data_IF_404906189245
#
_entry.id   IF_404906189245
#
_cell.length_a   1.000
_cell.length_b   1.000
_cell.length_c   1.000
_cell.angle_alpha   90.00
_cell.angle_beta   90.00
_cell.angle_gamma   90.00
#
_symmetry.space_group_name_H-M   'P 1'
#
loop_
_entity.id
_entity.type
_entity.pdbx_description
1 polymer ?
#
# COMPACT_ATOMS: atom_id res chain seq x y z
N UNK A 1 -48.64 93.79 9.25
CA UNK A 1 -47.30 93.34 8.85
C UNK A 1 -46.40 92.36 9.79
N UNK A 2 -45.78 91.28 9.00
CA UNK A 2 -45.48 89.98 9.23
C UNK A 2 -44.42 89.83 9.94
N UNK A 3 -44.69 88.91 11.19
CA UNK A 3 -43.10 88.21 12.20
C UNK A 3 -43.23 86.97 11.03
N UNK A 4 -41.70 86.86 10.63
CA UNK A 4 -41.55 85.89 10.30
C UNK A 4 -40.79 85.09 11.29
N UNK A 5 -41.32 83.48 11.28
CA UNK A 5 -40.83 82.36 11.68
C UNK A 5 -39.68 82.08 10.85
N UNK A 6 -38.32 81.93 11.50
CA UNK A 6 -37.13 81.21 11.39
C UNK A 6 -37.57 79.52 11.60
N UNK A 7 -37.71 79.22 10.05
CA UNK A 7 -37.57 77.98 10.19
C UNK A 7 -36.11 77.03 9.79
N UNK A 8 -35.85 76.28 10.74
CA UNK A 8 -34.49 75.56 10.78
C UNK A 8 -34.33 73.80 10.15
N UNK A 9 -33.69 73.67 8.80
CA UNK A 9 -34.01 72.82 8.12
C UNK A 9 -32.78 72.01 8.61
N UNK A 10 -32.82 70.71 8.73
CA UNK A 10 -31.84 69.38 9.19
C UNK A 10 -31.96 68.71 8.10
N UNK A 11 -30.64 68.73 7.52
CA UNK A 11 -30.57 67.72 6.40
C UNK A 11 -29.98 66.23 7.17
N UNK A 12 -30.70 65.37 7.11
CA UNK A 12 -30.21 63.97 7.33
C UNK A 12 -29.71 63.62 6.08
N UNK A 13 -28.41 63.11 6.16
CA UNK A 13 -27.79 62.12 5.07
C UNK A 13 -27.20 60.77 5.26
N UNK A 14 -28.57 60.28 4.42
CA UNK A 14 -28.88 59.27 4.65
C UNK A 14 -27.53 58.34 3.94
N UNK A 15 -26.16 57.72 4.80
CA UNK A 15 -25.28 56.69 4.18
C UNK A 15 -25.59 55.60 3.83
N UNK A 16 -26.21 55.19 2.45
CA UNK A 16 -26.42 53.77 1.93
C UNK A 16 -24.86 52.69 2.29
N UNK A 17 -25.10 52.11 3.22
CA UNK A 17 -23.96 51.09 3.49
C UNK A 17 -23.92 49.93 2.44
N UNK A 18 -23.64 49.68 1.10
CA UNK A 18 -23.37 48.39 0.40
C UNK A 18 -22.50 47.61 1.01
N UNK A 19 -23.33 46.51 1.30
CA UNK A 19 -22.69 45.18 1.41
C UNK A 19 -22.49 44.52 0.20
N UNK A 20 -21.04 44.55 -0.17
CA UNK A 20 -20.42 43.66 -1.28
C UNK A 20 -20.31 42.41 -0.06
N UNK A 21 -21.25 41.34 -0.57
CA UNK A 21 -20.75 40.27 -0.36
C UNK A 21 -20.15 39.83 -0.86
N UNK A 22 -18.71 39.38 -0.52
CA UNK A 22 -18.05 38.26 -0.76
C UNK A 22 -18.24 37.04 -0.93
N UNK A 23 -18.13 36.42 -2.42
CA UNK A 23 -18.23 35.56 -2.63
C UNK A 23 -17.35 34.64 -2.88
N UNK A 24 -17.34 34.16 -1.24
CA UNK A 24 -15.97 33.07 -0.85
C UNK A 24 -16.04 31.85 -1.93
N UNK A 25 -15.62 32.06 -3.21
CA UNK A 25 -15.81 31.63 -4.49
C UNK A 25 -14.36 30.37 -4.09
N UNK A 26 -14.22 29.90 -2.68
CA UNK A 26 -13.38 28.42 -2.94
C UNK A 26 -13.68 27.61 -2.42
N UNK A 27 -14.49 27.01 -3.87
CA UNK A 27 -14.89 25.40 -3.89
C UNK A 27 -13.42 24.50 -3.64
N UNK A 28 -13.25 23.67 -2.68
CA UNK A 28 -11.85 23.02 -2.08
C UNK A 28 -11.84 22.19 -3.31
N UNK A 29 -10.49 22.13 -3.56
CA UNK A 29 -9.71 21.57 -4.68
C UNK A 29 -10.13 20.09 -4.54
N UNK A 30 -10.40 19.48 -5.55
CA UNK A 30 -10.65 17.91 -5.43
C UNK A 30 -9.72 17.36 -5.33
N UNK A 31 -9.70 16.40 -4.46
CA UNK A 31 -8.54 15.44 -3.94
C UNK A 31 -7.59 14.96 -4.82
N UNK A 32 -6.61 14.78 -4.29
CA UNK A 32 -5.19 14.12 -5.06
C UNK A 32 -5.40 12.58 -6.31
N UNK A 33 -5.38 12.31 -6.87
CA UNK A 33 -5.20 10.89 -7.48
C UNK A 33 -3.89 10.04 -7.41
N UNK A 34 -4.04 9.13 -6.60
CA UNK A 34 -2.28 8.01 -6.45
C UNK A 34 -1.78 8.15 -7.34
N UNK A 35 -0.56 7.98 -7.84
CA UNK A 35 0.31 7.91 -8.66
C UNK A 35 0.45 6.11 -8.78
N UNK A 36 0.07 5.48 -9.85
CA UNK A 36 0.41 4.22 -10.77
C UNK A 36 1.94 3.63 -10.10
N UNK A 37 1.86 2.42 -10.18
CA UNK A 37 3.59 2.08 -9.71
C UNK A 37 4.16 1.69 -10.93
N UNK A 38 5.27 1.98 -11.20
CA UNK A 38 5.89 1.96 -12.48
C UNK A 38 6.19 0.55 -12.74
N UNK A 39 6.27 0.17 -13.77
CA UNK A 39 6.55 -1.61 -14.65
C UNK A 39 7.45 -2.47 -14.04
N UNK A 40 7.94 -1.55 -13.94
CA UNK A 40 9.71 -2.67 -12.89
C UNK A 40 10.65 -1.85 -11.91
N UNK A 41 10.41 -2.41 -10.40
CA UNK A 41 11.30 -1.38 -9.93
C UNK A 41 11.79 -2.38 -8.76
N UNK A 42 12.57 -1.62 -7.92
CA UNK A 42 12.72 -2.78 -7.15
C UNK A 42 12.98 -2.07 -5.66
N UNK A 43 12.64 -2.39 -4.61
CA UNK A 43 12.25 -1.49 -3.41
C UNK A 43 13.08 -2.51 -1.83
N UNK A 44 13.60 -1.89 -0.93
CA UNK A 44 14.11 -2.67 0.51
C UNK A 44 12.99 -1.19 0.88
N UNK A 45 12.71 -2.63 1.99
CA UNK A 45 11.38 -2.62 2.49
C UNK A 45 12.01 -3.08 4.03
N UNK A 46 11.72 -2.24 5.06
CA UNK A 46 12.17 -2.36 6.52
C UNK A 46 11.11 -3.09 6.84
N UNK A 47 10.10 -4.31 7.56
CA UNK A 47 9.32 -4.51 7.65
C UNK A 47 9.04 -4.89 9.39
N UNK A 48 8.25 -4.72 9.73
CA UNK A 48 7.88 -4.69 11.76
C UNK A 48 6.34 -5.48 11.95
N UNK A 49 6.57 -6.55 12.60
CA UNK A 49 4.94 -7.28 12.88
C UNK A 49 5.18 -6.11 14.73
N UNK A 50 3.91 -5.97 14.36
CA UNK A 50 3.47 -5.15 15.45
C UNK A 50 2.86 -5.83 16.04
N UNK A 51 1.94 -7.38 16.15
CA UNK A 51 1.38 -7.91 16.56
C UNK A 51 2.37 -9.94 16.40
N UNK A 52 3.56 -10.16 16.72
CA UNK A 52 4.05 -11.48 15.90
C UNK A 52 3.64 -12.34 16.74
N UNK A 53 2.97 -12.07 17.99
CA UNK A 53 2.43 -13.75 18.48
C UNK A 53 1.60 -14.58 17.10
N UNK A 54 0.44 -13.78 16.61
CA UNK A 54 -0.47 -14.13 16.10
C UNK A 54 -0.08 -13.59 14.51
N UNK A 55 0.96 -13.32 13.48
CA UNK A 55 1.21 -12.69 12.19
C UNK A 55 2.59 -14.04 11.67
N UNK A 56 3.11 -14.47 12.67
CA UNK A 56 4.00 -15.06 11.92
C UNK A 56 4.92 -16.19 13.26
N UNK A 57 5.44 -16.91 12.65
CA UNK A 57 6.44 -18.25 13.93
C UNK A 57 8.19 -17.26 13.31
N UNK A 58 8.09 -16.49 12.55
CA UNK A 58 9.31 -16.21 12.10
C UNK A 58 9.85 -14.86 13.29
N UNK A 59 11.16 -14.37 12.74
CA UNK A 59 11.16 -13.20 13.47
C UNK A 59 10.27 -11.81 13.07
N UNK A 60 9.70 -10.73 14.14
CA UNK A 60 9.03 -10.37 14.07
C UNK A 60 9.55 -8.47 13.28
N UNK A 61 11.21 -8.24 12.98
CA UNK A 61 11.95 -7.55 11.97
C UNK A 61 12.43 -8.07 11.15
N UNK A 62 12.55 -7.97 10.10
CA UNK A 62 12.93 -8.33 8.54
C UNK A 62 13.32 -7.40 7.44
N UNK A 63 14.50 -7.63 6.56
CA UNK A 63 14.36 -6.99 5.62
C UNK A 63 13.95 -7.60 4.34
N UNK A 64 13.35 -6.64 3.22
CA UNK A 64 12.83 -7.76 2.26
C UNK A 64 13.67 -7.05 1.11
N UNK A 65 13.92 -7.00 0.18
CA UNK A 65 14.15 -6.93 -1.49
C UNK A 65 12.78 -7.16 -2.12
N UNK A 66 12.02 -6.34 -2.44
CA UNK A 66 10.78 -6.57 -3.90
C UNK A 66 11.47 -6.24 -4.79
N UNK A 67 11.39 -6.83 -5.55
CA UNK A 67 11.38 -7.29 -7.11
C UNK A 67 10.17 -7.18 -7.87
N UNK A 68 9.43 -6.03 -8.59
CA UNK A 68 8.35 -6.15 -9.14
C UNK A 68 8.78 -6.18 -10.79
N UNK A 69 8.19 -6.78 -11.60
CA UNK A 69 7.73 -6.83 -12.98
C UNK A 69 6.74 -7.15 -13.50
N UNK A 70 5.78 -6.22 -13.93
CA UNK A 70 3.98 -6.45 -13.74
C UNK A 70 4.40 -6.61 -15.71
N UNK A 71 5.26 -6.07 -16.73
CA UNK A 71 5.33 -7.10 -18.26
C UNK A 71 5.28 -8.35 -17.94
N UNK A 72 5.92 -9.12 -17.28
CA UNK A 72 5.98 -10.58 -17.03
C UNK A 72 4.96 -10.98 -15.65
N UNK A 73 4.38 -10.06 -14.97
CA UNK A 73 3.92 -10.08 -14.24
C UNK A 73 3.69 -10.89 -12.90
N UNK A 74 4.98 -11.02 -12.69
CA UNK A 74 5.71 -11.29 -11.55
C UNK A 74 6.18 -10.50 -10.54
N UNK A 75 6.07 -11.17 -9.25
CA UNK A 75 6.72 -10.23 -7.82
C UNK A 75 7.69 -11.56 -7.24
N UNK A 76 8.76 -10.78 -6.70
CA UNK A 76 9.64 -11.55 -5.95
C UNK A 76 10.37 -10.75 -4.38
N UNK A 77 9.37 -11.11 -3.03
CA UNK A 77 10.13 -10.83 -2.10
C UNK A 77 11.05 -11.65 -1.34
N UNK A 78 12.44 -10.93 -1.54
CA UNK A 78 13.62 -11.98 -0.78
C UNK A 78 13.99 -11.22 0.34
N UNK A 79 13.36 -12.36 1.37
CA UNK A 79 13.22 -11.93 2.51
C UNK A 79 14.40 -12.26 3.56
N UNK A 80 15.00 -11.43 4.60
CA UNK A 80 15.81 -11.52 5.25
C UNK A 80 15.99 -11.44 6.70
N UNK A 81 15.85 -12.38 7.74
CA UNK A 81 15.54 -12.39 9.16
C UNK A 81 17.17 -11.82 9.57
N UNK A 82 17.09 -11.39 10.75
CA UNK A 82 18.52 -11.14 11.74
C UNK A 82 19.12 -12.24 12.52
N UNK A 83 20.36 -12.30 11.35
CA UNK A 83 21.60 -13.68 11.94
C UNK A 83 20.82 -14.73 11.03
N UNK A 84 19.85 -14.78 10.16
CA UNK A 84 19.64 -15.81 8.93
C UNK A 84 20.64 -15.85 8.09
N UNK A 85 21.40 -16.34 7.47
CA UNK A 85 22.20 -16.59 6.23
C UNK A 85 21.59 -17.37 5.41
N UNK A 86 20.53 -17.65 5.35
CA UNK A 86 19.47 -18.34 4.36
C UNK A 86 18.50 -17.32 4.20
N UNK A 87 17.85 -16.84 3.07
CA UNK A 87 17.01 -15.71 3.06
C UNK A 87 15.54 -16.60 2.47
N UNK A 88 14.53 -16.16 2.96
CA UNK A 88 13.30 -17.03 2.12
C UNK A 88 12.86 -16.14 0.90
N UNK A 89 12.72 -17.12 -0.29
CA UNK A 89 12.06 -16.43 -1.50
C UNK A 89 10.92 -16.54 -1.41
N UNK A 90 9.73 -15.71 -1.76
CA UNK A 90 8.66 -15.48 -1.60
C UNK A 90 8.32 -14.95 -3.35
N UNK A 91 7.75 -15.72 -4.45
CA UNK A 91 8.08 -15.65 -5.59
C UNK A 91 6.31 -16.00 -6.33
N UNK A 92 6.01 -14.58 -6.27
CA UNK A 92 4.75 -14.51 -6.52
C UNK A 92 4.07 -14.45 -8.50
N UNK A 93 3.28 -15.05 -8.82
CA UNK A 93 3.31 -15.28 -10.16
C UNK A 93 1.67 -14.58 -10.67
N UNK A 94 1.49 -14.40 -11.25
CA UNK A 94 0.13 -13.98 -12.00
C UNK A 94 -1.18 -14.97 -12.09
N UNK A 95 -0.75 -15.77 -12.60
CA UNK A 95 -1.87 -17.34 -12.20
C UNK A 95 -2.28 -17.54 -10.77
N UNK A 96 -2.04 -16.49 -9.90
CA UNK A 96 -2.07 -16.72 -8.29
C UNK A 96 -0.84 -17.57 -7.67
N UNK A 97 -0.82 -18.76 -8.30
CA UNK A 97 0.54 -19.48 -7.54
C UNK A 97 1.88 -18.61 -7.08
N UNK A 98 2.07 -18.50 -5.34
CA UNK A 98 3.18 -18.93 -4.81
C UNK A 98 3.87 -19.59 -4.27
N UNK A 99 5.26 -19.36 -4.53
CA UNK A 99 6.49 -20.23 -3.60
C UNK A 99 6.82 -19.77 -2.75
N UNK A 100 6.96 -20.21 -1.58
CA UNK A 100 8.11 -19.76 -0.51
C UNK A 100 8.71 -21.09 -0.36
N UNK A 101 10.11 -20.34 -0.69
CA UNK A 101 11.01 -21.47 -0.66
C UNK A 101 12.47 -20.85 0.49
N UNK A 102 13.18 -21.56 0.64
CA UNK A 102 14.58 -21.29 1.38
C UNK A 102 15.53 -22.60 0.84
N UNK A 103 16.49 -22.53 1.20
CA UNK A 103 17.21 -24.32 0.67
C UNK A 103 17.42 -25.10 1.45
N UNK A 104 16.07 -25.34 2.32
CA UNK A 104 15.77 -26.37 2.63
C UNK A 104 14.21 -27.03 2.85
N UNK A 105 13.27 -26.11 2.85
CA UNK A 105 12.06 -26.23 2.59
C UNK A 105 11.57 -25.05 1.43
N UNK A 106 9.75 -25.99 0.99
CA UNK A 106 9.46 -25.29 0.27
C UNK A 106 7.72 -25.03 0.47
N UNK A 107 6.94 -24.45 0.26
CA UNK A 107 5.92 -24.21 0.34
C UNK A 107 5.46 -23.53 -0.68
N UNK A 108 4.32 -24.29 -1.67
CA UNK A 108 2.93 -23.63 -2.52
C UNK A 108 1.71 -23.41 -1.81
N UNK A 109 1.49 -21.93 -2.37
CA UNK A 109 0.13 -21.43 -2.03
C UNK A 109 0.01 -20.93 -3.43
N UNK A 110 -1.75 -20.57 -3.28
CA UNK A 110 -2.58 -20.30 -4.70
C UNK A 110 -3.55 -19.00 -3.95
N UNK A 111 -3.48 -17.79 -4.30
CA UNK A 111 -4.11 -16.59 -4.51
C UNK A 111 -4.86 -15.90 -5.51
N UNK A 112 -6.04 -15.58 -5.33
CA UNK A 112 -6.74 -14.80 -6.74
C UNK A 112 -6.40 -14.26 -7.24
N UNK A 113 -6.02 -12.78 -6.02
CA UNK A 113 -5.40 -11.67 -6.65
C UNK A 113 -3.51 -11.92 -7.58
N UNK A 114 -3.27 -12.98 -7.55
CA UNK A 114 -2.13 -12.76 -8.59
C UNK A 114 -1.16 -11.31 -8.16
N UNK A 115 -0.59 -11.21 -9.16
CA UNK A 115 0.71 -9.92 -8.92
C UNK A 115 -0.28 -8.43 -9.25
N UNK A 116 -0.08 -7.68 -8.08
CA UNK A 116 -0.87 -6.29 -8.19
C UNK A 116 -0.77 -5.44 -9.62
N UNK A 117 -1.67 -4.83 -10.16
CA UNK A 117 -1.45 -4.09 -11.09
C UNK A 117 -0.76 -2.54 -11.10
N UNK A 118 -0.24 -1.68 -11.92
CA UNK A 118 0.18 -0.58 -11.53
C UNK A 118 -0.83 0.08 -10.90
N UNK A 119 -2.06 0.08 -11.41
CA UNK A 119 -3.48 1.17 -11.30
C UNK A 119 -3.80 0.21 -9.59
N UNK A 120 -3.14 -0.77 -9.07
CA UNK A 120 -3.85 -1.38 -8.16
C UNK A 120 -4.78 -0.30 -6.87
N UNK A 121 -3.87 0.79 -6.27
CA UNK A 121 -4.30 1.48 -5.49
C UNK A 121 -6.14 2.11 -6.44
N UNK A 122 -6.01 2.58 -7.57
CA UNK A 122 -6.84 3.37 -7.92
C UNK A 122 -7.96 2.47 -8.72
N UNK A 123 -7.80 1.51 -8.75
CA UNK A 123 -8.07 0.18 -9.93
C UNK A 123 -9.25 -0.53 -8.78
N UNK A 124 -10.20 -0.89 -9.37
CA UNK A 124 -11.51 -1.48 -8.16
C UNK A 124 -12.14 -0.58 -7.54
N UNK A 125 -12.30 -1.01 -6.34
CA UNK A 125 -12.94 0.25 -5.16
C UNK A 125 -11.94 0.71 -4.73
N UNK A 126 -12.34 2.45 -5.29
CA UNK A 126 -11.13 3.36 -5.12
C UNK A 126 -10.96 3.19 -3.98
N UNK A 127 -9.39 3.62 -3.70
CA UNK A 127 -8.53 4.22 -2.37
C UNK A 127 -9.66 5.10 -1.76
N UNK A 128 -9.41 5.15 -0.47
CA UNK A 128 -10.10 6.62 0.32
C UNK A 128 -8.89 7.31 0.62
N UNK A 129 -8.89 8.45 -0.17
CA UNK A 129 -8.20 9.54 0.48
C UNK A 129 -8.16 9.87 2.36
N UNK A 130 -7.17 9.95 3.11
CA UNK A 130 -7.30 9.84 4.22
C UNK A 130 -6.77 10.96 4.64
N UNK A 131 -5.87 11.90 4.25
CA UNK A 131 -5.11 13.20 3.96
C UNK A 131 -3.83 12.63 3.99
N UNK A 132 -3.06 14.27 4.71
CA UNK A 132 -1.64 14.16 4.78
C UNK A 132 -1.07 14.01 6.27
N UNK A 133 0.02 12.94 6.16
CA UNK A 133 0.99 12.91 7.19
C UNK A 133 2.25 13.17 7.17
N UNK A 134 3.11 13.12 7.73
CA UNK A 134 4.40 12.80 8.50
C UNK A 134 5.20 11.47 8.63
N UNK A 135 5.46 10.84 8.16
CA UNK A 135 5.99 9.23 8.42
C UNK A 135 7.79 9.45 8.25
N UNK A 136 8.26 8.49 9.27
CA UNK A 136 9.70 8.81 8.67
C UNK A 136 10.35 10.32 8.43
N UNK A 137 9.99 11.35 8.73
CA UNK A 137 10.09 12.19 8.38
C UNK A 137 10.22 12.87 6.57
N UNK A 138 8.98 12.21 6.28
CA UNK A 138 8.70 12.10 4.69
C UNK A 138 7.04 13.06 4.92
N UNK A 139 7.18 14.15 3.99
CA UNK A 139 5.39 14.39 3.89
C UNK A 139 4.84 13.22 2.68
N UNK A 140 3.20 13.02 3.20
CA UNK A 140 2.86 11.72 2.53
C UNK A 140 1.50 12.14 2.20
N UNK A 141 1.02 12.14 1.27
CA UNK A 141 -0.69 11.57 0.79
C UNK A 141 -0.56 10.35 1.65
N UNK A 142 -1.92 9.93 2.17
CA UNK A 142 -2.28 8.90 2.96
C UNK A 142 -3.61 7.96 2.39
N UNK A 143 -3.75 6.70 1.49
CA UNK A 143 -4.74 6.11 1.10
C UNK A 143 -5.38 5.35 2.35
N UNK A 144 -6.51 5.15 2.12
CA UNK A 144 -7.43 3.46 2.91
C UNK A 144 -7.52 2.91 1.84
N UNK A 145 -7.41 1.43 1.52
CA UNK A 145 -7.45 0.18 0.19
C UNK A 145 -8.24 -0.77 1.32
N UNK A 146 -9.51 -1.64 0.74
CA UNK A 146 -9.96 -2.89 1.41
C UNK A 146 -10.46 -2.45 2.52
N UNK A 147 -10.40 -2.02 3.44
CA UNK A 147 -10.53 -1.76 5.13
C UNK A 147 -9.02 -2.15 5.74
N UNK A 148 -8.68 -2.81 5.15
CA UNK A 148 -7.21 -3.41 6.12
C UNK A 148 -5.75 -2.43 5.58
N UNK A 149 -5.55 -1.84 4.12
CA UNK A 149 -4.87 -1.16 4.14
C UNK A 149 -4.35 0.50 3.69
N UNK A 150 -3.09 0.94 4.83
CA UNK A 150 -2.68 2.39 4.68
C UNK A 150 -1.68 2.06 3.79
N UNK A 151 -2.05 2.99 2.74
CA UNK A 151 -0.66 3.55 2.07
C UNK A 151 -0.04 5.33 2.18
N UNK A 152 0.86 4.86 2.13
CA UNK A 152 1.39 6.51 2.71
C UNK A 152 2.91 6.65 1.05
N UNK A 153 2.02 7.55 0.38
CA UNK A 153 2.78 8.26 -1.08
C UNK A 153 3.49 9.38 -0.61
N UNK A 154 4.79 9.75 -0.79
CA UNK A 154 5.33 11.11 -0.53
C UNK A 154 4.78 11.96 -2.08
N UNK A 155 4.46 13.30 -1.14
CA UNK A 155 3.88 14.24 -1.94
C UNK A 155 4.52 15.13 -2.82
N UNK A 156 5.73 14.58 -2.81
CA UNK A 156 6.66 15.52 -4.28
C UNK A 156 6.76 15.02 -5.35
N UNK A 157 6.76 13.65 -4.71
CA UNK A 157 7.35 12.57 -6.10
C UNK A 157 6.56 11.33 -6.71
N UNK A 158 5.27 11.17 -5.77
CA UNK A 158 4.33 10.36 -5.82
C UNK A 158 5.03 8.81 -5.56
N UNK A 159 6.33 8.39 -5.00
CA UNK A 159 6.92 7.31 -4.63
C UNK A 159 6.56 6.63 -3.06
N UNK A 160 6.33 5.24 -3.19
CA UNK A 160 5.80 4.40 -2.28
C UNK A 160 6.64 5.12 -0.79
N UNK A 161 6.60 5.25 0.37
CA UNK A 161 6.53 5.50 1.34
C UNK A 161 6.69 4.25 2.67
N UNK A 162 5.49 3.77 2.63
CA UNK A 162 5.49 2.80 3.51
C UNK A 162 3.76 2.36 3.33
N UNK A 163 3.96 0.95 3.86
CA UNK A 163 2.43 0.38 3.84
C UNK A 163 2.10 0.14 4.89
N UNK A 164 1.11 0.28 5.90
CA UNK A 164 0.35 -0.55 7.03
C UNK A 164 -0.63 -1.73 6.26
N UNK A 165 -0.68 -2.78 7.00
CA UNK A 165 -2.10 -3.83 6.94
C UNK A 165 -2.37 -3.72 8.93
N UNK A 166 -3.02 -2.86 8.85
CA UNK A 166 -4.11 -3.35 9.81
C UNK A 166 -4.78 -4.23 10.81
N UNK A 167 -4.65 -5.31 10.10
CA UNK A 167 -5.34 -6.36 10.27
C UNK A 167 -4.77 -7.17 11.74
N UNK A 168 -5.28 -8.37 12.36
CA UNK A 168 -4.96 -8.91 13.49
C UNK A 168 -3.32 -9.25 13.15
N UNK A 169 -2.32 -8.79 12.27
CA UNK A 169 -0.71 -8.91 12.62
C UNK A 169 -0.27 -8.06 12.61
N UNK A 170 -0.78 -6.32 12.48
CA UNK A 170 -0.59 -5.18 12.35
C UNK A 170 0.98 -5.33 11.62
N UNK A 171 0.98 -5.34 10.73
CA UNK A 171 2.20 -5.35 9.64
C UNK A 171 2.66 -3.94 9.61
N UNK A 172 3.91 -3.42 9.28
CA UNK A 172 3.97 -1.71 9.17
C UNK A 172 5.61 -1.69 8.08
N UNK A 173 5.62 -1.82 7.01
CA UNK A 173 6.87 -1.76 6.05
C UNK A 173 6.99 -0.54 5.41
N UNK A 174 8.21 0.06 5.77
CA UNK A 174 8.84 1.54 5.09
C UNK A 174 9.21 0.81 4.12
N UNK A 175 9.35 1.64 3.48
CA UNK A 175 10.00 1.81 2.35
C UNK A 175 11.39 2.55 2.66
N UNK A 176 12.62 2.08 2.32
CA UNK A 176 14.33 2.03 2.68
C UNK A 176 14.62 2.69 1.51
N UNK A 177 14.64 2.34 0.46
CA UNK A 177 15.27 2.52 -1.16
C UNK A 177 14.36 1.81 -1.99
N UNK A 178 13.89 2.71 -3.28
CA UNK A 178 12.96 2.22 -4.88
C UNK A 178 13.81 2.97 -5.51
N UNK A 179 13.87 2.43 -6.53
CA UNK A 179 14.57 2.51 -8.05
C UNK A 179 13.84 1.90 -8.64
N UNK A 180 13.04 2.51 -9.57
CA UNK A 180 12.44 2.41 -10.75
C UNK A 180 13.31 1.95 -12.02
N UNK A 181 12.92 0.67 -13.02
CA UNK A 181 13.44 -0.03 -13.95
C UNK A 181 14.67 -0.69 -13.76
N UNK A 182 14.59 -1.46 -12.50
CA UNK A 182 15.54 -2.08 -11.76
C UNK A 182 14.75 -4.09 -12.43
N UNK A 183 15.82 -5.01 -13.18
CA UNK A 183 15.32 -6.56 -13.56
C UNK A 183 16.58 -7.12 -13.11
N UNK A 184 15.85 -8.61 -12.55
CA UNK A 184 16.70 -9.75 -12.35
C UNK A 184 16.16 -10.67 -13.73
N UNK A 185 17.52 -11.33 -13.54
CA UNK A 185 17.69 -12.50 -14.61
C UNK A 185 16.68 -13.64 -14.06
N UNK A 186 15.96 -13.82 -15.54
CA UNK A 186 15.07 -14.39 -15.61
C UNK A 186 15.01 -16.25 -14.81
N UNK A 187 16.41 -16.44 -14.52
CA UNK A 187 16.48 -17.40 -13.65
C UNK A 187 16.28 -17.27 -12.36
N UNK A 188 16.50 -15.54 -11.67
CA UNK A 188 16.37 -15.76 -10.39
C UNK A 188 14.48 -15.60 -9.78
N UNK A 189 13.82 -15.90 -10.70
CA UNK A 189 12.22 -15.90 -10.40
C UNK A 189 12.22 -17.60 -10.27
N UNK A 190 12.52 -18.51 -11.07
CA UNK A 190 12.50 -19.75 -10.49
C UNK A 190 12.44 -20.31 -9.38
N UNK A 191 11.39 -21.60 -9.16
CA UNK A 191 11.27 -21.88 -7.69
C UNK A 191 12.38 -23.08 -8.33
N UNK A 192 12.86 -23.87 -6.97
CA UNK A 192 13.59 -24.88 -7.17
C UNK A 192 13.25 -26.58 -6.84
N UNK A 193 13.87 -27.09 -7.37
CA UNK A 193 13.09 -28.43 -7.89
C UNK A 193 12.38 -29.12 -7.20
N UNK A 194 13.11 -28.68 -5.73
CA UNK A 194 12.03 -29.60 -4.31
C UNK A 194 10.75 -28.66 -3.99
N UNK A 195 10.60 -27.91 -4.44
CA UNK A 195 9.15 -27.40 -4.71
C UNK A 195 8.14 -28.12 -5.43
N UNK A 196 8.67 -29.10 -6.39
CA UNK A 196 7.71 -29.68 -7.29
C UNK A 196 8.02 -31.62 -6.72
N UNK A 197 7.28 -31.65 -5.62
CA UNK A 197 7.39 -33.29 -5.32
C UNK A 197 6.91 -33.92 -6.64
N UNK A 198 7.08 -35.55 -6.97
CA UNK A 198 6.28 -36.12 -7.48
C UNK A 198 5.04 -36.33 -6.67
N UNK A 199 4.47 -37.21 -7.35
CA UNK A 199 2.68 -37.08 -7.36
C UNK A 199 2.92 -38.28 -6.03
N UNK A 200 4.01 -39.18 -5.80
CA UNK A 200 3.92 -40.20 -4.67
C UNK A 200 4.38 -39.75 -3.36
N UNK A 201 4.67 -38.89 -3.37
CA UNK A 201 4.88 -38.35 -2.07
C UNK A 201 4.09 -36.64 -1.29
N UNK A 202 3.10 -36.79 -2.26
CA UNK A 202 1.80 -35.96 -1.58
C UNK A 202 1.28 -36.26 -0.53
N UNK A 203 0.84 -37.59 -0.47
CA UNK A 203 0.68 -37.64 0.86
C UNK A 203 1.10 -37.62 2.59
N UNK A 204 2.63 -37.58 2.40
CA UNK A 204 3.00 -37.58 3.80
C UNK A 204 3.32 -35.63 4.27
N UNK A 205 3.18 -34.97 3.51
CA UNK A 205 3.79 -33.66 3.77
C UNK A 205 2.36 -33.04 3.79
N UNK A 206 1.59 -33.54 4.14
CA UNK A 206 0.12 -32.69 4.91
C UNK A 206 0.24 -32.81 6.59
N UNK A 207 0.93 -33.56 7.01
CA UNK A 207 0.83 -33.26 8.68
C UNK A 207 1.86 -32.08 9.44
N UNK A 208 2.71 -31.68 8.68
CA UNK A 208 3.52 -30.50 9.00
C UNK A 208 3.22 -29.26 8.51
N UNK A 209 2.38 -28.73 8.80
CA UNK A 209 1.46 -27.38 8.24
C UNK A 209 2.21 -26.64 9.64
N UNK A 210 3.46 -26.12 9.63
CA UNK A 210 4.15 -25.01 10.55
C UNK A 210 3.83 -24.30 10.41
N UNK A 211 2.07 -23.64 10.44
CA UNK A 211 2.21 -21.69 11.10
C UNK A 211 3.02 -20.71 10.84
N UNK A 212 4.01 -20.58 9.71
CA UNK A 212 4.44 -19.70 9.38
C UNK A 212 4.31 -18.96 8.13
N UNK A 213 3.32 -19.42 7.45
CA UNK A 213 2.89 -18.90 6.27
C UNK A 213 1.71 -18.84 6.43
N UNK A 214 0.71 -18.92 7.24
CA UNK A 214 -0.81 -18.87 7.09
C UNK A 214 -1.31 -16.91 6.78
N UNK A 215 -0.72 -16.36 6.62
CA UNK A 215 -0.81 -14.87 6.94
C UNK A 215 -0.87 -14.02 5.60
N UNK A 216 0.20 -14.03 4.93
CA UNK A 216 0.44 -13.54 3.65
C UNK A 216 -0.66 -14.30 2.85
N UNK A 217 -0.76 -15.24 3.00
CA UNK A 217 -2.49 -16.07 2.08
C UNK A 217 -3.31 -15.21 2.47
N UNK A 218 -3.81 -15.08 4.08
CA UNK A 218 -5.07 -13.90 4.01
C UNK A 218 -4.90 -12.55 3.97
N UNK A 219 -3.72 -11.87 3.42
CA UNK A 219 -3.69 -10.51 3.31
C UNK A 219 -3.83 -10.20 1.94
N UNK A 220 -2.77 -12.11 1.38
CA UNK A 220 -3.43 -11.53 -0.66
C UNK A 220 -5.19 -12.34 -0.55
N UNK A 221 -5.44 -13.12 0.51
CA UNK A 221 -6.32 -13.00 -0.07
C UNK A 221 -7.80 -12.17 0.42
N UNK A 222 -7.45 -11.31 1.37
CA UNK A 222 -8.15 -10.66 1.36
C UNK A 222 -7.98 -9.19 0.11
N UNK A 223 -6.85 -9.10 -0.12
CA UNK A 223 -6.36 -8.24 -0.97
C UNK A 223 -7.52 -8.83 -2.44
N UNK A 224 -7.49 -9.64 -2.75
CA UNK A 224 -8.00 -10.82 -3.88
C UNK A 224 -9.50 -10.30 -4.11
N UNK A 225 -9.83 -10.60 -2.68
CA UNK A 225 -11.53 -10.31 -2.15
C UNK A 225 -11.82 -8.66 -2.80
N UNK A 226 -10.72 -7.85 -2.37
CA UNK A 226 -10.75 -5.89 -2.46
C UNK A 226 -10.55 -6.09 -4.13
N UNK A 227 -9.85 -6.53 -4.79
CA UNK A 227 -9.73 -6.26 -6.38
C UNK A 227 -10.52 -6.80 -7.41
N UNK A 228 -11.23 -8.28 -6.27
CA UNK A 228 -12.30 -8.86 -6.91
C UNK A 228 -13.85 -8.77 -6.82
N UNK A 229 -13.47 -7.69 -5.97
CA UNK A 229 -15.11 -7.29 -5.72
C UNK A 229 -15.25 -5.87 -6.12
N UNK A 230 -16.17 -6.12 -7.01
CA UNK A 230 -16.39 -5.42 -8.28
C UNK A 230 -15.80 -5.41 -9.76
#
# INVERSE_FOLDING_TARGET
MAFTRHLLLLLAAAATITATAATDDTAPSPPPSPTPWPDLFHAVLFTNLTNYSMASTGPPLRLTDLYYDWPRRRNLNLVRHQLSPDPLYDVEWNNGTTFYFDSSSCRVERFDVGVLPPTWLSGGAAAEYMGRCVTGGIDCHVWGKAGFIVYYEEVATGRPVRWDFIDVTGIQQFVMSYEVGVVLEDSQWQAPAHCFPDEENEQDTKEEEVADGLEAARLLKKLADAAIAF
#
